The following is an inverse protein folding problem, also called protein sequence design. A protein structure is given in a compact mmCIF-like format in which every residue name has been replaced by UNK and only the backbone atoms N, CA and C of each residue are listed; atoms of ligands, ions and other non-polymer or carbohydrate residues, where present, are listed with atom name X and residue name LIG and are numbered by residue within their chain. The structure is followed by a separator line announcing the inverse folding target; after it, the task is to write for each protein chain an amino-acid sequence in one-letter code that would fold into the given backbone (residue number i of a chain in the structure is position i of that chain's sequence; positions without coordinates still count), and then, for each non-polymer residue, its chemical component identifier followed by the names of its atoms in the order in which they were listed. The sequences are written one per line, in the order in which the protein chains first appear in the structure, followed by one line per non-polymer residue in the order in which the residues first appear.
data_IF_487794341545
#
_entry.id   IF_487794341545
#
_cell.length_a   1.000
_cell.length_b   1.000
_cell.length_c   1.000
_cell.angle_alpha   90.00
_cell.angle_beta   90.00
_cell.angle_gamma   90.00
#
_symmetry.space_group_name_H-M   'P 1'
#
loop_
_entity.id
_entity.type
_entity.pdbx_description
1 polymer ?
#
# COMPACT_ATOMS: atom_id res chain seq x y z
N UNK A 1 -8.73 -2.66 16.03
CA UNK A 1 -7.39 -2.01 16.33
C UNK A 1 -6.27 -1.81 14.71
N UNK A 2 -5.96 -1.03 14.43
CA UNK A 2 -5.15 -0.23 13.09
C UNK A 2 -3.43 -0.72 13.91
N UNK A 3 -2.84 -2.00 12.82
CA UNK A 3 -1.70 -1.75 13.23
C UNK A 3 -0.58 -0.94 12.22
N UNK A 4 -0.95 -0.33 10.93
CA UNK A 4 -0.23 0.46 10.38
C UNK A 4 -0.80 1.08 9.16
N UNK A 5 -0.84 2.03 8.72
CA UNK A 5 -1.06 2.52 7.70
C UNK A 5 -0.11 3.67 7.22
N UNK A 6 0.08 3.33 5.77
CA UNK A 6 1.00 4.12 4.51
C UNK A 6 -0.05 4.68 4.37
N UNK A 7 0.82 5.84 3.30
CA UNK A 7 0.17 6.28 1.85
C UNK A 7 0.98 6.80 1.22
N UNK A 8 0.81 7.10 -0.47
CA UNK A 8 1.54 7.47 -1.32
C UNK A 8 2.62 8.98 -0.45
N UNK A 9 1.33 9.57 0.22
CA UNK A 9 1.97 10.49 0.49
C UNK A 9 3.05 10.78 1.65
N UNK A 10 3.00 9.48 2.46
CA UNK A 10 3.63 9.16 3.15
C UNK A 10 5.40 8.76 2.90
N UNK A 11 5.22 7.93 1.63
CA UNK A 11 6.17 7.72 1.11
C UNK A 11 6.76 8.49 0.20
N UNK A 12 6.58 9.68 0.16
CA UNK A 12 7.19 11.03 -0.18
C UNK A 12 6.69 11.24 -2.19
N UNK A 13 5.60 10.74 -2.43
CA UNK A 13 4.83 11.20 -3.42
C UNK A 13 3.94 12.45 -3.29
N UNK A 14 4.06 12.99 -4.04
CA UNK A 14 3.59 14.22 -4.46
C UNK A 14 3.12 15.08 -5.80
N UNK A 15 2.31 15.89 -6.21
CA UNK A 15 1.27 16.18 -6.84
C UNK A 15 0.91 15.24 -7.55
N UNK A 16 1.29 14.83 -9.23
CA UNK A 16 0.63 13.58 -10.43
C UNK A 16 1.58 12.46 -10.01
N UNK A 17 2.53 12.76 -9.39
CA UNK A 17 3.15 11.08 -9.12
C UNK A 17 2.41 10.25 -7.90
N UNK A 18 1.30 10.90 -7.04
CA UNK A 18 0.98 10.49 -6.19
C UNK A 18 -0.08 9.56 -6.55
N UNK A 19 -0.44 9.23 -8.25
CA UNK A 19 -1.85 8.52 -8.43
C UNK A 19 -1.24 7.23 -9.35
N UNK A 20 0.04 7.42 -9.28
CA UNK A 20 1.06 5.95 -10.04
C UNK A 20 1.18 5.10 -9.61
N UNK A 21 0.63 3.73 -10.25
CA UNK A 21 0.48 2.46 -9.97
C UNK A 21 2.01 2.08 -8.91
N UNK A 22 3.60 2.66 -9.27
CA UNK A 22 4.10 2.56 -8.10
C UNK A 22 4.14 3.41 -7.26
N UNK A 23 3.64 4.34 -7.01
CA UNK A 23 3.51 5.06 -5.82
C UNK A 23 2.43 4.28 -4.85
N UNK A 24 1.42 3.74 -5.66
CA UNK A 24 0.52 2.57 -4.89
C UNK A 24 0.95 1.45 -4.30
N UNK A 25 2.09 0.68 -5.12
CA UNK A 25 2.77 -0.63 -4.94
C UNK A 25 3.95 -0.25 -3.58
N UNK A 26 4.38 0.89 -3.68
CA UNK A 26 5.42 1.53 -2.89
C UNK A 26 4.45 1.69 -1.35
N UNK A 27 3.70 1.84 -1.18
CA UNK A 27 2.36 2.37 0.06
C UNK A 27 2.31 0.75 0.38
N UNK A 28 1.81 -0.09 -0.30
CA UNK A 28 1.83 -1.59 0.13
C UNK A 28 2.99 -2.37 0.20
N UNK A 29 3.85 -2.03 0.06
CA UNK A 29 5.14 -2.73 0.66
C UNK A 29 5.62 -2.37 2.01
N UNK A 30 5.60 -1.10 1.75
CA UNK A 30 5.20 -0.29 3.52
C UNK A 30 4.70 -0.75 4.36
N UNK A 31 3.63 -0.76 4.55
CA UNK A 31 2.41 -1.65 4.61
C UNK A 31 2.52 -2.76 5.34
N UNK A 32 3.07 -3.65 4.57
CA UNK A 32 3.67 -5.69 4.66
C UNK A 32 4.41 -5.33 5.76
N UNK A 33 5.40 -4.23 4.99
CA UNK A 33 6.59 -4.59 6.27
C UNK A 33 6.52 -4.64 7.57
N UNK A 34 5.97 -3.22 8.20
CA UNK A 34 5.40 -3.15 9.73
C UNK A 34 4.83 -4.23 10.44
N UNK A 35 4.45 -5.68 9.34
CA UNK A 35 3.09 -6.30 9.76
C UNK A 35 4.20 -7.50 9.90
N UNK A 36 4.96 -7.31 8.55
CA UNK A 36 5.67 -8.96 8.81
C UNK A 36 6.65 -8.94 9.91
N UNK A 37 7.51 -8.10 10.26
CA UNK A 37 8.31 -8.03 11.11
C UNK A 37 7.77 -8.61 12.52
N UNK A 38 6.42 -8.12 12.73
CA UNK A 38 6.09 -9.26 14.47
C UNK A 38 5.28 -10.24 14.08
N UNK A 39 5.30 -10.81 12.73
CA UNK A 39 5.09 -12.10 12.12
C UNK A 39 3.29 -12.49 11.83
N UNK A 40 2.63 -10.98 11.06
CA UNK A 40 1.64 -11.34 10.44
C UNK A 40 1.57 -12.20 9.07
N UNK A 41 1.36 -13.61 8.54
CA UNK A 41 1.19 -14.57 7.80
C UNK A 41 -0.04 -14.61 7.32
N UNK A 42 -0.80 -14.13 7.23
CA UNK A 42 -1.87 -13.98 6.48
C UNK A 42 -2.89 -13.35 6.49
N UNK A 43 -3.43 -12.40 5.68
CA UNK A 43 -4.38 -11.14 5.57
C UNK A 43 -5.48 -11.42 4.76
N UNK A 44 -6.41 -10.59 4.80
CA UNK A 44 -7.46 -10.12 3.92
C UNK A 44 -7.58 -8.81 3.45
N UNK A 45 -7.47 -8.72 1.82
CA UNK A 45 -7.54 -7.58 1.20
C UNK A 45 -8.84 -7.37 0.85
N UNK A 46 -8.72 -5.77 1.29
CA UNK A 46 -10.10 -5.40 0.66
C UNK A 46 -9.48 -4.07 0.16
N UNK A 47 -10.50 -3.62 -1.28
CA UNK A 47 -10.22 -2.44 -2.08
C UNK A 47 -11.28 -1.56 -1.89
N UNK A 48 -10.84 -0.57 -1.95
CA UNK A 48 -11.97 0.70 -2.37
C UNK A 48 -11.95 1.58 -3.23
N UNK A 49 -12.41 1.69 -4.13
CA UNK A 49 -12.76 2.64 -5.23
C UNK A 49 -12.00 2.19 -6.15
N UNK A 50 -12.15 3.25 -7.27
CA UNK A 50 -11.50 2.92 -8.83
C UNK A 50 -10.43 3.60 -9.30
N UNK A 51 -9.20 3.29 -9.42
CA UNK A 51 -7.81 4.07 -10.01
C UNK A 51 -7.00 3.03 -10.46
N UNK A 52 -6.03 3.56 -10.82
CA UNK A 52 -4.53 2.77 -11.74
C UNK A 52 -3.41 2.45 -11.05
N UNK A 53 -3.90 2.76 -9.59
CA UNK A 53 -2.89 2.11 -8.23
C UNK A 53 -3.44 0.60 -7.86
N UNK A 54 -4.91 0.33 -8.50
CA UNK A 54 -5.48 -0.86 -7.44
C UNK A 54 -4.96 -2.36 -7.68
N UNK A 55 -4.65 -2.36 -9.56
CA UNK A 55 -3.93 -3.70 -9.81
C UNK A 55 -2.20 -3.79 -9.41
N UNK A 56 -1.46 -2.79 -9.15
CA UNK A 56 0.06 -2.94 -8.85
C UNK A 56 -0.58 -2.62 -7.05
N UNK A 57 -1.27 -1.99 -6.06
CA UNK A 57 -1.33 -2.70 -5.11
C UNK A 57 -1.79 -3.80 -4.30
N UNK A 58 -2.09 -4.91 -5.36
CA UNK A 58 -2.73 -5.72 -5.24
C UNK A 58 -1.49 -6.89 -5.40
N UNK A 59 -0.77 -6.79 -6.83
CA UNK A 59 0.67 -7.22 -6.71
C UNK A 59 1.72 -7.26 -6.16
N UNK A 60 1.64 -6.45 -5.17
CA UNK A 60 2.70 -5.81 -3.72
C UNK A 60 2.37 -6.43 -2.59
N UNK A 61 1.24 -7.37 -2.44
CA UNK A 61 0.89 -7.97 -1.04
C UNK A 61 1.68 -9.08 -1.41
#
# INVERSE_FOLDING_TARGET
RVISWPSAGICGFKGTKRGTPFAAQTAAINAIRVVVDPGMQRAEVMIKGSGLGRDAALQAI
#
